data_IF_264982383353
#
_entry.id   IF_264982383353
#
_cell.length_a   1.000
_cell.length_b   1.000
_cell.length_c   1.000
_cell.angle_alpha   90.00
_cell.angle_beta   90.00
_cell.angle_gamma   90.00
#
_symmetry.space_group_name_H-M   'P 1'
#
loop_
_entity.id
_entity.type
_entity.pdbx_description
1 polymer ?
#
# COMPACT_ATOMS: atom_id res chain seq x y z
N UNK A 1 -32.80 3.56 11.87
CA UNK A 1 -31.47 3.85 12.26
C UNK A 1 -30.49 3.79 13.47
N UNK A 2 -29.64 3.51 12.76
CA UNK A 2 -28.81 2.51 14.27
C UNK A 2 -27.83 3.49 14.06
N UNK A 3 -27.98 4.02 15.71
CA UNK A 3 -26.65 5.72 16.18
C UNK A 3 -25.76 4.64 17.06
N UNK A 4 -24.47 5.57 16.95
CA UNK A 4 -23.60 5.04 17.70
C UNK A 4 -23.29 5.16 19.33
N UNK A 5 -23.21 4.87 20.17
CA UNK A 5 -23.38 4.49 21.36
C UNK A 5 -21.76 4.54 22.24
N UNK A 6 -21.00 4.01 20.79
CA UNK A 6 -19.64 3.87 21.67
C UNK A 6 -18.70 3.88 21.00
N UNK A 7 -17.56 5.17 21.54
CA UNK A 7 -16.67 4.83 20.58
C UNK A 7 -15.20 4.86 21.67
N UNK A 8 -14.28 3.84 21.70
CA UNK A 8 -13.54 3.49 22.54
C UNK A 8 -11.90 3.27 21.71
N UNK A 9 -10.95 3.48 21.31
CA UNK A 9 -9.60 3.17 21.20
C UNK A 9 -8.69 2.42 22.66
N UNK A 10 -7.73 1.98 22.00
CA UNK A 10 -6.79 1.31 22.74
C UNK A 10 -5.63 1.44 22.04
N UNK A 11 -4.18 1.35 22.70
CA UNK A 11 -2.89 1.41 21.97
C UNK A 11 -2.94 -0.50 21.94
N UNK A 12 -2.31 -1.08 20.73
CA UNK A 12 -2.16 -2.13 20.96
C UNK A 12 -0.72 -2.32 19.46
N UNK A 13 0.23 -3.71 19.39
CA UNK A 13 1.27 -3.43 18.94
C UNK A 13 0.87 -3.94 17.13
N UNK A 14 2.04 -3.59 16.56
CA UNK A 14 2.29 -3.61 14.62
C UNK A 14 2.94 -4.98 14.78
N UNK A 15 3.66 -5.00 13.94
CA UNK A 15 3.95 -6.50 13.04
C UNK A 15 5.69 -6.06 13.41
N UNK A 16 6.06 -4.71 13.91
CA UNK A 16 7.58 -4.64 13.76
C UNK A 16 7.41 -4.15 15.34
N UNK A 17 6.41 -4.42 16.52
CA UNK A 17 6.23 -4.21 17.69
C UNK A 17 6.23 -2.80 18.34
N UNK A 18 5.98 -2.19 17.00
CA UNK A 18 6.23 -0.36 17.81
C UNK A 18 4.23 0.13 18.28
N UNK A 19 4.04 0.44 18.78
CA UNK A 19 2.73 0.33 18.88
C UNK A 19 1.51 1.34 18.48
N UNK A 20 0.36 0.89 17.97
CA UNK A 20 -0.48 1.67 16.94
C UNK A 20 -1.98 1.86 17.54
N UNK A 21 -2.56 2.35 17.03
CA UNK A 21 -3.92 2.90 17.40
C UNK A 21 -5.10 1.50 17.12
N UNK A 22 -5.82 1.15 17.92
CA UNK A 22 -7.44 0.26 17.60
C UNK A 22 -8.33 1.00 18.12
N UNK A 23 -9.63 0.89 17.08
CA UNK A 23 -10.94 1.76 17.74
C UNK A 23 -11.73 0.74 17.55
N UNK A 24 -12.56 0.55 18.35
CA UNK A 24 -14.38 0.12 18.28
C UNK A 24 -14.85 1.13 18.47
N UNK A 25 -16.34 0.90 17.48
CA UNK A 25 -17.52 1.46 17.49
C UNK A 25 -18.31 0.64 17.76
N UNK A 26 -19.43 1.04 18.45
CA UNK A 26 -20.29 0.79 18.74
C UNK A 26 -21.90 0.90 18.38
N UNK A 27 -22.54 -0.12 18.14
CA UNK A 27 -24.02 0.93 17.71
C UNK A 27 -25.05 0.31 18.64
N UNK A 28 -26.27 1.18 19.02
CA UNK A 28 -27.49 0.85 19.89
C UNK A 28 -28.03 -0.63 19.87
N UNK A 29 -27.74 -1.28 19.13
CA UNK A 29 -27.77 -2.34 18.72
C UNK A 29 -26.68 -3.58 19.11
N UNK A 30 -26.19 -3.40 19.95
CA UNK A 30 -25.10 -3.45 20.45
C UNK A 30 -23.77 -4.26 19.14
N UNK A 31 -24.07 -3.63 17.92
CA UNK A 31 -22.93 -4.07 16.95
C UNK A 31 -21.50 -2.98 16.89
N UNK A 32 -20.70 -4.37 16.50
CA UNK A 32 -19.37 -4.09 17.12
C UNK A 32 -18.15 -3.96 15.53
N UNK A 33 -17.88 -2.72 15.21
CA UNK A 33 -16.98 -2.38 14.17
C UNK A 33 -15.46 -1.83 14.80
N UNK A 34 -14.79 -2.78 14.79
CA UNK A 34 -13.18 -2.40 15.06
C UNK A 34 -12.12 -2.67 13.60
N UNK A 35 -11.22 -1.63 13.83
CA UNK A 35 -10.11 -1.34 12.76
C UNK A 35 -8.94 -0.68 13.74
N UNK A 36 -7.99 -1.46 13.27
CA UNK A 36 -6.54 -1.04 13.67
C UNK A 36 -5.62 -0.54 12.48
N UNK A 37 -5.16 0.57 13.14
CA UNK A 37 -4.49 1.54 12.07
C UNK A 37 -3.18 1.15 11.59
N UNK A 38 -2.56 1.50 10.40
CA UNK A 38 -1.23 0.67 10.23
C UNK A 38 -0.36 2.34 9.93
N UNK A 39 0.67 1.68 9.99
CA UNK A 39 2.19 3.30 10.39
C UNK A 39 3.53 2.88 9.26
N UNK A 40 3.32 4.46 8.88
CA UNK A 40 5.14 3.54 7.89
C UNK A 40 6.17 3.23 8.60
N UNK A 41 7.02 3.07 8.14
CA UNK A 41 8.64 3.25 8.61
C UNK A 41 9.31 4.78 8.22
N UNK A 42 8.81 5.52 7.41
CA UNK A 42 9.05 6.66 6.96
C UNK A 42 7.81 7.36 7.01
N UNK A 43 7.64 8.56 7.42
CA UNK A 43 6.38 9.48 7.03
C UNK A 43 6.80 10.45 6.07
N UNK A 44 5.94 10.72 4.93
CA UNK A 44 6.14 11.60 3.85
C UNK A 44 5.76 13.09 4.15
N UNK A 45 6.82 13.83 3.80
CA UNK A 45 6.30 15.37 4.07
C UNK A 45 5.22 15.74 4.36
N UNK A 46 4.45 15.69 3.22
CA UNK A 46 2.48 15.24 2.68
C UNK A 46 2.02 14.77 3.23
N UNK A 47 2.35 13.89 4.33
CA UNK A 47 1.32 12.86 4.74
C UNK A 47 0.58 13.65 5.70
N UNK A 48 -0.57 12.44 5.90
CA UNK A 48 -0.98 13.27 7.21
C UNK A 48 -0.56 12.52 8.57
N UNK A 49 -0.13 13.79 9.97
CA UNK A 49 0.77 13.37 10.59
C UNK A 49 0.21 11.94 11.59
N UNK A 50 0.81 11.08 11.54
CA UNK A 50 0.95 9.84 12.53
C UNK A 50 1.34 10.24 14.09
N UNK A 51 0.50 10.84 14.52
CA UNK A 51 0.42 11.42 16.41
C UNK A 51 1.12 10.47 17.53
N UNK A 52 2.56 10.54 17.62
CA UNK A 52 3.13 10.12 18.42
C UNK A 52 3.74 10.59 19.83
N UNK A 53 3.81 9.80 21.04
CA UNK A 53 3.66 10.71 22.07
C UNK A 53 5.21 11.35 22.20
N UNK A 54 5.87 11.22 22.00
CA UNK A 54 7.67 11.29 22.00
C UNK A 54 7.57 10.87 23.15
N UNK A 55 9.01 11.49 23.77
CA UNK A 55 9.54 10.95 24.91
C UNK A 55 10.67 10.05 24.85
N UNK A 56 10.40 9.26 26.22
CA UNK A 56 11.52 8.07 26.26
C UNK A 56 10.60 6.50 26.03
N UNK A 57 9.32 6.73 26.41
CA UNK A 57 8.29 5.50 26.13
C UNK A 57 8.47 5.48 24.80
N UNK A 58 8.82 3.70 24.39
CA UNK A 58 8.72 3.18 23.05
C UNK A 58 9.23 3.95 22.43
N UNK A 59 10.20 4.58 22.67
CA UNK A 59 11.64 5.16 21.62
C UNK A 59 10.77 6.80 21.08
N UNK A 60 9.81 7.06 22.08
CA UNK A 60 8.79 8.37 21.68
C UNK A 60 8.05 7.72 20.58
N UNK A 61 7.65 6.22 20.29
CA UNK A 61 6.44 5.98 19.22
C UNK A 61 5.42 5.53 19.83
N UNK A 62 5.11 5.79 21.28
CA UNK A 62 3.44 5.80 22.34
C UNK A 62 2.48 6.68 21.13
N UNK A 63 1.61 5.90 21.03
CA UNK A 63 0.03 6.55 20.73
C UNK A 63 -1.08 6.96 21.37
N UNK A 64 -0.97 6.92 23.13
CA UNK A 64 -1.39 7.29 23.67
C UNK A 64 -2.29 8.70 24.14
N UNK A 65 -1.82 9.50 23.36
CA UNK A 65 -2.18 11.11 22.84
C UNK A 65 -3.30 10.85 22.11
N UNK A 66 -3.03 9.98 20.59
CA UNK A 66 -4.42 9.83 20.13
C UNK A 66 -5.09 8.86 20.69
N UNK A 67 -4.90 7.72 21.50
CA UNK A 67 -6.05 7.51 22.18
C UNK A 67 -7.17 8.13 22.65
N UNK A 68 -6.36 8.84 23.85
CA UNK A 68 -6.74 10.30 24.28
C UNK A 68 -7.77 11.18 23.75
N UNK A 69 -7.62 10.89 22.24
CA UNK A 69 -8.09 12.46 21.33
C UNK A 69 -9.60 11.46 20.83
N UNK A 70 -9.69 10.46 20.79
CA UNK A 70 -10.48 9.92 20.21
C UNK A 70 -11.16 9.05 21.60
N UNK A 71 -10.70 9.03 22.98
CA UNK A 71 -12.01 8.59 24.22
C UNK A 71 -12.15 9.95 24.86
N UNK A 72 -11.54 10.81 24.47
CA UNK A 72 -12.05 11.78 25.14
C UNK A 72 -13.01 13.14 24.19
N UNK A 73 -11.97 13.33 23.13
CA UNK A 73 -12.92 14.18 22.13
C UNK A 73 -13.99 13.61 21.19
N UNK A 74 -13.16 12.72 20.22
CA UNK A 74 -13.78 12.15 18.86
C UNK A 74 -15.28 11.66 19.25
N UNK A 75 -15.06 10.78 20.82
CA UNK A 75 -16.14 10.01 21.26
C UNK A 75 -17.00 10.75 21.49
N UNK A 76 -16.87 12.24 22.11
CA UNK A 76 -18.04 12.58 22.64
C UNK A 76 -18.97 13.16 21.35
N UNK A 77 -18.30 13.65 20.48
CA UNK A 77 -18.81 14.50 19.44
C UNK A 77 -19.81 13.49 18.28
N UNK A 78 -19.31 12.32 18.35
CA UNK A 78 -20.24 10.82 17.42
C UNK A 78 -21.36 10.50 18.54
N UNK A 79 -21.33 10.52 19.79
CA UNK A 79 -22.67 9.78 20.22
C UNK A 79 -23.75 10.09 19.69
N UNK A 80 -24.91 9.11 19.68
CA UNK A 80 -25.88 10.01 19.13
C UNK A 80 -26.36 10.22 17.32
N UNK A 81 -24.49 10.19 16.76
CA UNK A 81 -25.22 10.53 15.19
C UNK A 81 -25.33 8.81 14.73
N UNK A 82 -25.99 8.83 13.35
CA UNK A 82 -26.33 8.01 12.40
C UNK A 82 -24.88 6.89 12.18
N UNK A 83 -24.27 5.88 12.06
CA UNK A 83 -23.47 4.97 11.67
C UNK A 83 -23.38 5.00 10.59
N UNK A 84 -24.44 5.54 9.53
CA UNK A 84 -24.37 5.07 8.37
C UNK A 84 -23.99 6.33 7.43
N UNK A 85 -23.72 7.22 8.23
CA UNK A 85 -23.47 8.82 7.62
C UNK A 85 -21.98 8.78 7.48
N UNK A 86 -21.11 8.43 7.19
CA UNK A 86 -20.06 7.73 6.44
C UNK A 86 -18.96 9.49 6.49
N UNK A 87 -19.84 10.15 5.43
CA UNK A 87 -19.27 11.47 5.27
C UNK A 87 -19.34 12.18 6.19
N UNK A 88 -20.13 12.60 6.87
CA UNK A 88 -20.73 13.46 8.35
C UNK A 88 -20.00 13.11 9.54
N UNK A 89 -19.58 11.79 9.49
CA UNK A 89 -18.97 11.22 10.43
C UNK A 89 -17.07 11.60 10.37
N UNK A 90 -16.79 11.50 9.11
CA UNK A 90 -15.45 11.97 8.63
C UNK A 90 -15.11 13.40 8.66
N UNK A 91 -16.14 14.00 8.13
CA UNK A 91 -16.14 15.28 7.89
C UNK A 91 -16.10 16.31 9.59
N UNK A 92 -16.71 15.74 10.35
CA UNK A 92 -16.75 16.25 11.59
C UNK A 92 -15.48 15.90 12.40
N UNK A 93 -14.71 14.67 12.39
CA UNK A 93 -13.54 14.30 12.41
C UNK A 93 -12.29 15.42 11.82
N UNK A 94 -12.63 15.81 10.88
CA UNK A 94 -12.29 16.83 9.90
C UNK A 94 -11.62 18.19 10.42
N UNK A 95 -13.11 18.79 10.60
CA UNK A 95 -13.53 20.12 11.28
C UNK A 95 -13.10 19.77 12.86
N UNK A 96 -13.01 18.98 13.63
CA UNK A 96 -12.71 19.05 14.95
C UNK A 96 -10.90 19.01 15.31
N UNK A 97 -10.44 18.70 13.87
CA UNK A 97 -8.75 18.85 14.10
C UNK A 97 -8.21 20.10 13.85
N UNK A 98 -9.85 20.06 11.88
CA UNK A 98 -8.76 22.10 11.87
C UNK A 98 -7.60 22.38 11.33
N UNK A 99 -6.58 20.93 11.18
CA UNK A 99 -5.55 21.66 10.44
C UNK A 99 -5.75 20.62 9.24
N UNK A 100 -4.69 21.51 8.03
CA UNK A 100 -4.01 20.83 7.10
C UNK A 100 -4.17 19.05 6.74
N UNK A 101 -3.11 18.89 7.70
CA UNK A 101 -2.63 17.62 8.09
C UNK A 101 -3.05 16.74 8.79
N UNK A 102 -4.28 16.66 9.90
CA UNK A 102 -4.78 15.73 11.20
C UNK A 102 -3.43 16.35 11.88
N UNK A 103 -3.18 17.15 12.31
CA UNK A 103 -1.80 17.56 13.15
C UNK A 103 -2.18 17.24 14.69
N UNK A 104 -3.41 17.89 15.03
CA UNK A 104 -4.12 18.30 16.13
C UNK A 104 -4.61 17.12 17.01
N UNK A 105 -5.38 16.39 15.98
CA UNK A 105 -6.05 14.84 16.51
C UNK A 105 -5.15 13.62 16.10
N UNK A 106 -4.61 13.61 15.90
CA UNK A 106 -3.79 12.44 14.84
C UNK A 106 -4.50 11.97 13.86
N UNK A 107 -3.90 11.59 12.34
CA UNK A 107 -4.40 11.05 11.22
C UNK A 107 -5.01 9.24 11.73
N UNK A 108 -3.90 8.94 12.78
CA UNK A 108 -4.23 7.56 13.20
C UNK A 108 -5.52 7.41 14.08
N UNK A 109 -5.73 8.92 15.11
CA UNK A 109 -6.77 8.67 15.84
C UNK A 109 -7.96 8.99 15.16
N UNK A 110 -8.00 9.63 13.87
CA UNK A 110 -9.46 9.67 12.85
C UNK A 110 -9.56 8.61 12.06
N UNK A 111 -8.65 7.97 11.67
CA UNK A 111 -8.76 6.95 10.77
C UNK A 111 -9.12 5.28 11.45
N UNK A 112 -8.68 5.26 12.51
CA UNK A 112 -9.29 4.16 13.33
C UNK A 112 -10.70 4.48 13.38
N UNK A 113 -11.39 5.58 13.90
CA UNK A 113 -12.57 5.67 13.98
C UNK A 113 -13.10 5.75 12.80
N UNK A 114 -12.92 6.16 11.41
CA UNK A 114 -13.57 6.53 10.01
C UNK A 114 -13.47 4.78 10.12
N UNK A 115 -12.72 3.97 10.16
CA UNK A 115 -12.43 3.00 9.42
C UNK A 115 -13.84 1.74 10.18
N UNK A 116 -13.03 1.85 11.48
CA UNK A 116 -14.28 1.02 12.70
C UNK A 116 -15.80 1.03 12.55
N UNK A 117 -16.42 2.69 12.55
CA UNK A 117 -17.66 3.26 11.61
C UNK A 117 -18.16 2.52 10.58
N UNK A 118 -17.45 2.41 9.43
CA UNK A 118 -17.79 2.19 8.17
C UNK A 118 -18.11 0.56 8.67
N UNK A 119 -16.98 -0.33 9.43
CA UNK A 119 -17.06 -1.81 9.94
C UNK A 119 -18.46 -2.06 10.49
N UNK A 120 -18.99 -0.59 11.84
CA UNK A 120 -19.74 -0.74 12.20
C UNK A 120 -21.08 -0.76 11.50
N UNK A 121 -21.34 -0.10 10.54
CA UNK A 121 -22.29 -0.25 9.56
C UNK A 121 -22.80 -1.21 8.53
N UNK A 122 -21.36 -1.93 8.15
CA UNK A 122 -21.49 -2.84 7.45
C UNK A 122 -22.32 -4.44 8.57
N UNK A 123 -21.25 -4.32 9.36
CA UNK A 123 -22.09 -5.39 10.07
C UNK A 123 -23.43 -4.73 10.91
N UNK A 124 -23.77 -3.90 10.81
CA UNK A 124 -25.31 -3.39 11.06
C UNK A 124 -26.61 -4.02 10.15
N UNK A 125 -26.02 -3.96 9.32
CA UNK A 125 -26.44 -4.36 8.07
C UNK A 125 -26.63 -5.57 6.83
N UNK A 126 -25.58 -6.61 8.15
CA UNK A 126 -25.16 -7.79 7.83
C UNK A 126 -24.18 -7.99 6.67
N UNK A 127 -24.14 -7.08 6.38
CA UNK A 127 -23.04 -6.88 4.82
C UNK A 127 -21.34 -6.95 5.10
N UNK A 128 -20.60 -7.38 3.98
CA UNK A 128 -19.17 -7.32 4.36
C UNK A 128 -19.10 -6.14 3.87
N UNK A 129 -17.77 -5.52 4.58
CA UNK A 129 -17.40 -4.12 4.06
C UNK A 129 -17.03 -4.29 2.51
N UNK A 130 -16.41 -4.79 1.94
CA UNK A 130 -16.51 -4.28 0.49
C UNK A 130 -17.90 -4.37 -0.62
N UNK A 131 -18.37 -5.10 0.04
CA UNK A 131 -19.79 -4.76 -0.29
C UNK A 131 -20.71 -3.67 0.29
N UNK A 132 -20.78 -2.77 1.16
CA UNK A 132 -21.07 -2.08 1.90
C UNK A 132 -20.27 -0.59 1.02
N UNK A 133 -19.65 -0.72 1.46
CA UNK A 133 -18.56 0.94 0.30
C UNK A 133 -18.77 0.39 -0.98
N UNK A 134 -18.65 -0.33 -1.75
CA UNK A 134 -18.65 -0.74 -3.00
C UNK A 134 -19.61 -1.10 -3.89
N UNK A 135 -20.93 -1.61 -2.70
CA UNK A 135 -22.14 -1.26 -3.41
C UNK A 135 -22.37 -2.88 -4.30
N UNK A 136 -22.99 -2.84 -5.39
CA UNK A 136 -23.73 -4.09 -6.07
C UNK A 136 -22.21 -4.11 -6.97
N UNK A 137 -21.77 -3.47 -7.37
CA UNK A 137 -20.61 -3.47 -8.96
C UNK A 137 -19.25 -3.91 -8.23
N UNK A 138 -19.23 -4.14 -6.55
CA UNK A 138 -17.64 -4.45 -6.20
C UNK A 138 -17.23 -6.23 -6.20
N UNK A 139 -16.65 -6.44 -7.21
CA UNK A 139 -16.65 -7.85 -7.72
C UNK A 139 -15.35 -8.22 -8.42
N UNK A 140 -14.41 -7.12 -8.50
CA UNK A 140 -12.84 -7.33 -9.20
C UNK A 140 -11.80 -7.75 -7.71
N UNK A 141 -11.56 -8.62 -8.08
CA UNK A 141 -9.77 -9.45 -7.24
C UNK A 141 -9.08 -8.94 -7.25
N UNK A 142 -8.56 -7.68 -6.58
CA UNK A 142 -6.98 -7.42 -7.29
C UNK A 142 -5.63 -7.81 -7.19
N UNK A 143 -5.39 -7.90 -8.84
CA UNK A 143 -3.91 -8.53 -8.99
C UNK A 143 -2.84 -8.14 -7.69
N UNK A 144 -2.18 -9.44 -7.26
CA UNK A 144 -1.67 -9.46 -5.98
C UNK A 144 0.33 -8.90 -6.45
N UNK A 145 0.71 -7.84 -5.96
CA UNK A 145 1.95 -7.27 -6.64
C UNK A 145 2.45 -7.82 -4.91
N UNK A 146 3.13 -9.13 -5.00
CA UNK A 146 4.22 -10.21 -4.14
C UNK A 146 5.26 -9.20 -3.95
N UNK A 147 6.02 -8.30 -2.94
CA UNK A 147 7.27 -8.58 -2.40
C UNK A 147 8.25 -9.42 -2.03
N UNK A 148 9.29 -10.00 -2.67
CA UNK A 148 9.82 -11.00 -2.58
C UNK A 148 11.28 -11.05 -2.51
N UNK A 149 11.59 -9.70 -3.10
CA UNK A 149 13.17 -9.42 -2.65
C UNK A 149 13.04 -7.50 -2.30
N UNK A 150 13.91 -7.72 -1.38
CA UNK A 150 13.99 -6.58 -0.73
C UNK A 150 15.38 -5.78 -0.81
N UNK A 151 15.79 -4.50 -1.30
CA UNK A 151 16.77 -3.64 -0.89
C UNK A 151 16.74 -2.46 -0.33
N UNK A 152 17.52 -1.23 -0.41
CA UNK A 152 17.02 0.19 -0.13
C UNK A 152 17.16 0.47 0.93
N UNK A 153 16.63 0.87 1.66
CA UNK A 153 16.08 0.74 3.40
C UNK A 153 15.60 -0.19 4.24
N UNK A 154 15.05 -1.24 3.31
CA UNK A 154 14.51 -2.66 3.58
C UNK A 154 15.27 -3.44 4.13
N UNK A 155 16.61 -3.30 3.38
CA UNK A 155 18.08 -4.49 3.39
C UNK A 155 19.03 -3.89 3.92
N UNK A 156 20.19 -4.85 4.06
CA UNK A 156 21.35 -4.01 4.24
C UNK A 156 22.35 -4.71 3.01
N UNK A 157 21.10 -5.14 1.57
CA UNK A 157 22.01 -5.29 0.66
C UNK A 157 22.22 -4.28 -0.37
N UNK A 158 24.04 -4.31 -0.96
CA UNK A 158 23.91 -3.25 -1.69
C UNK A 158 23.15 -2.90 -3.13
N UNK A 159 21.46 -2.66 -3.08
CA UNK A 159 20.90 -2.79 -3.85
C UNK A 159 20.31 -1.20 -3.86
N UNK A 160 20.08 -0.12 -4.40
CA UNK A 160 19.35 0.89 -4.11
C UNK A 160 17.40 1.27 -4.07
N UNK A 161 17.14 0.11 -5.39
CA UNK A 161 15.89 -0.15 -5.07
C UNK A 161 15.02 -0.80 -3.82
N UNK A 162 14.00 -0.15 -3.67
CA UNK A 162 13.25 -0.52 -2.04
C UNK A 162 12.91 -2.36 -1.84
N UNK A 163 12.05 -2.25 -3.27
CA UNK A 163 11.36 -3.65 -3.42
C UNK A 163 11.32 -3.82 -4.98
N UNK A 164 11.36 -5.80 -5.18
CA UNK A 164 11.26 -6.45 -6.31
C UNK A 164 10.15 -6.80 -5.96
N UNK A 165 8.84 -6.61 -6.68
CA UNK A 165 7.86 -7.77 -7.00
C UNK A 165 7.16 -8.45 -7.81
N UNK A 166 6.50 -9.84 -7.65
CA UNK A 166 5.82 -10.70 -8.46
C UNK A 166 4.50 -10.87 -9.32
N UNK A 167 4.04 -10.37 -10.31
CA UNK A 167 2.49 -10.13 -10.37
C UNK A 167 1.95 -11.20 -11.37
N UNK A 168 1.27 -12.14 -11.36
CA UNK A 168 0.82 -13.40 -11.95
C UNK A 168 -0.40 -13.01 -12.44
N UNK A 169 -0.04 -11.90 -13.84
CA UNK A 169 -1.14 -11.43 -14.36
C UNK A 169 -1.99 -12.42 -15.14
N UNK A 170 -1.74 -13.55 -15.40
CA UNK A 170 -2.26 -14.55 -16.35
C UNK A 170 -3.13 -15.69 -15.47
N UNK A 171 -3.14 -15.52 -13.86
CA UNK A 171 -4.18 -16.42 -13.20
C UNK A 171 -5.28 -16.26 -13.77
N UNK A 172 -6.32 -17.53 -13.70
CA UNK A 172 -7.26 -17.17 -14.03
C UNK A 172 -8.19 -16.94 -13.28
N UNK A 173 -7.93 -16.82 -11.59
CA UNK A 173 -8.31 -16.71 -10.19
C UNK A 173 -7.27 -16.30 -9.38
N UNK A 174 -8.37 -15.30 -8.33
CA UNK A 174 -7.38 -14.62 -7.65
C UNK A 174 -6.75 -16.00 -6.58
N UNK A 175 -6.98 -17.24 -6.29
CA UNK A 175 -6.26 -17.93 -5.60
C UNK A 175 -5.13 -19.11 -6.86
N UNK A 176 -5.37 -19.04 -7.84
CA UNK A 176 -4.54 -19.51 -8.53
C UNK A 176 -3.21 -18.28 -8.54
N UNK A 177 -3.72 -17.19 -8.78
CA UNK A 177 -2.55 -16.05 -8.29
C UNK A 177 -1.35 -16.36 -7.33
N UNK A 178 -2.23 -16.80 -6.29
CA UNK A 178 -1.87 -16.98 -4.54
C UNK A 178 -0.83 -18.13 -4.76
N UNK A 179 -1.53 -18.85 -5.11
CA UNK A 179 -0.94 -20.39 -5.65
C UNK A 179 0.59 -20.04 -6.55
N UNK A 180 0.47 -19.59 -7.62
CA UNK A 180 1.62 -19.18 -8.16
C UNK A 180 2.86 -18.14 -7.61
N UNK A 181 2.00 -17.27 -6.78
CA UNK A 181 2.87 -16.76 -6.20
C UNK A 181 3.86 -17.58 -4.82
N UNK A 182 2.98 -18.02 -4.49
CA UNK A 182 3.70 -19.05 -2.98
C UNK A 182 4.68 -19.99 -3.61
N UNK A 183 4.25 -20.66 -4.88
CA UNK A 183 5.37 -21.67 -5.70
C UNK A 183 6.70 -20.46 -5.38
N UNK A 184 6.49 -19.56 -6.33
CA UNK A 184 7.95 -18.70 -6.93
C UNK A 184 8.46 -18.35 -5.41
N UNK A 185 8.10 -18.23 -4.58
CA UNK A 185 8.47 -17.70 -2.97
C UNK A 185 9.06 -19.00 -2.50
N UNK A 186 8.41 -19.78 -2.49
CA UNK A 186 9.83 -20.91 -2.15
C UNK A 186 10.87 -21.90 -2.94
N UNK A 187 10.78 -21.73 -4.37
CA UNK A 187 11.61 -21.62 -5.41
C UNK A 187 12.60 -20.59 -5.58
N UNK A 188 11.90 -19.27 -4.87
CA UNK A 188 13.53 -18.12 -4.72
C UNK A 188 14.28 -18.13 -3.33
N UNK A 189 13.08 -18.85 -2.29
CA UNK A 189 13.83 -19.52 -0.88
C UNK A 189 14.83 -20.71 -1.47
N UNK A 190 14.83 -21.49 -2.22
CA UNK A 190 15.41 -22.52 -2.84
C UNK A 190 16.88 -22.02 -3.55
N UNK A 191 16.86 -21.12 -4.55
CA UNK A 191 17.55 -20.52 -4.89
C UNK A 191 18.42 -19.25 -4.55
N UNK A 192 17.79 -18.83 -3.32
CA UNK A 192 18.99 -18.11 -2.25
C UNK A 192 19.38 -19.10 -1.58
N UNK A 193 19.13 -19.92 -0.99
CA UNK A 193 20.05 -21.37 -0.46
C UNK A 193 21.30 -21.98 -1.31
N UNK A 194 20.84 -22.22 -2.54
CA UNK A 194 21.73 -22.95 -3.19
C UNK A 194 23.17 -22.23 -4.10
N UNK A 195 22.92 -20.72 -3.21
CA UNK A 195 23.84 -19.72 -3.55
C UNK A 195 23.63 -19.18 -2.32
N UNK A 196 23.92 -19.91 -1.27
CA UNK A 196 24.64 -19.34 -0.18
C UNK A 196 24.08 -18.61 0.39
N UNK A 197 23.15 -17.26 0.08
CA UNK A 197 22.67 -16.40 0.37
C UNK A 197 21.59 -16.25 1.94
N UNK A 198 21.11 -15.39 2.17
CA UNK A 198 20.18 -15.21 3.46
C UNK A 198 18.74 -15.53 2.76
N UNK A 199 18.07 -16.49 3.61
CA UNK A 199 16.71 -16.59 3.34
C UNK A 199 16.01 -15.90 4.75
N UNK A 200 16.42 -14.91 5.54
CA UNK A 200 15.94 -14.06 6.17
C UNK A 200 14.70 -13.19 5.98
N UNK A 201 13.90 -13.27 5.89
CA UNK A 201 12.77 -12.18 5.61
C UNK A 201 12.66 -10.87 6.30
N UNK A 202 12.29 -9.68 5.94
CA UNK A 202 12.32 -8.29 6.02
C UNK A 202 10.75 -7.91 6.41
N UNK A 203 10.54 -6.70 7.29
CA UNK A 203 9.08 -6.34 7.55
C UNK A 203 7.65 -6.97 6.85
N UNK A 204 8.12 -6.38 5.38
CA UNK A 204 7.18 -7.02 4.50
C UNK A 204 7.12 -8.50 4.15
N UNK A 205 7.58 -9.37 4.68
CA UNK A 205 7.62 -10.93 4.60
C UNK A 205 8.56 -11.13 3.14
N UNK A 206 8.92 -10.12 2.03
CA UNK A 206 10.15 -10.73 1.11
C UNK A 206 11.57 -11.39 1.42
N UNK A 207 12.17 -11.63 0.57
CA UNK A 207 13.40 -11.97 1.48
C UNK A 207 14.76 -10.66 1.66
N UNK A 208 15.49 -10.98 2.30
CA UNK A 208 17.21 -10.09 2.14
C UNK A 208 18.19 -9.97 1.80
N UNK A 209 18.06 -10.73 0.57
CA UNK A 209 20.06 -11.77 0.55
C UNK A 209 20.70 -10.12 -0.02
N UNK A 210 21.85 -10.57 0.38
CA UNK A 210 22.62 -10.02 -0.24
C UNK A 210 23.20 -10.08 -1.56
N UNK A 211 22.62 -9.64 -2.56
CA UNK A 211 22.96 -9.99 -3.91
C UNK A 211 23.83 -8.65 -4.45
N UNK A 212 24.13 -8.52 -5.52
CA UNK A 212 25.16 -8.16 -6.07
C UNK A 212 24.42 -6.59 -6.74
N UNK A 213 23.55 -6.46 -6.91
CA UNK A 213 22.77 -5.01 -7.31
C UNK A 213 21.16 -5.77 -7.92
N UNK A 214 20.70 -4.66 -8.80
CA UNK A 214 19.61 -4.46 -9.47
C UNK A 214 19.23 -5.90 -10.27
N UNK A 215 20.06 -5.71 -11.09
CA UNK A 215 19.86 -7.15 -12.39
C UNK A 215 19.90 -8.31 -11.88
N UNK A 216 20.73 -8.84 -10.84
CA UNK A 216 20.98 -10.17 -10.01
C UNK A 216 19.96 -10.17 -9.24
N UNK A 217 18.94 -8.84 -8.46
CA UNK A 217 17.86 -9.32 -7.99
C UNK A 217 16.41 -10.00 -8.95
N UNK A 218 16.76 -9.54 -10.67
CA UNK A 218 15.69 -9.99 -11.11
C UNK A 218 16.16 -10.77 -11.73
N UNK A 219 17.26 -11.03 -11.85
CA UNK A 219 17.76 -12.45 -12.43
C UNK A 219 17.36 -13.81 -11.47
N UNK A 220 17.64 -13.29 -10.16
CA UNK A 220 17.51 -14.93 -9.21
C UNK A 220 15.84 -14.76 -9.29
N UNK A 221 14.86 -13.63 -9.17
CA UNK A 221 13.40 -13.97 -9.55
C UNK A 221 13.69 -14.70 -10.77
N UNK A 222 13.93 -14.29 -11.93
CA UNK A 222 13.36 -14.98 -13.22
C UNK A 222 13.98 -16.40 -13.88
N UNK A 223 15.23 -16.68 -12.35
CA UNK A 223 15.46 -18.25 -12.13
C UNK A 223 14.03 -18.74 -10.91
N UNK A 224 14.00 -18.00 -10.25
CA UNK A 224 12.39 -18.33 -8.83
C UNK A 224 11.18 -19.06 -9.80
N UNK A 225 11.46 -18.55 -11.04
CA UNK A 225 9.93 -17.98 -11.72
C UNK A 225 10.13 -19.37 -12.99
N UNK A 226 10.67 -19.49 -13.27
CA UNK A 226 11.20 -20.88 -13.95
C UNK A 226 11.76 -21.77 -13.31
N UNK A 227 11.50 -22.43 -11.89
CA UNK A 227 12.09 -23.45 -11.86
C UNK A 227 10.47 -23.33 -10.88
N UNK A 228 9.78 -23.05 -10.40
CA UNK A 228 8.23 -22.92 -10.29
C UNK A 228 7.75 -23.42 -11.58
N UNK A 229 8.14 -23.98 -12.48
CA UNK A 229 7.46 -24.12 -13.88
C UNK A 229 6.08 -22.89 -14.27
N UNK A 230 6.77 -21.67 -14.17
CA UNK A 230 6.24 -20.57 -14.88
C UNK A 230 6.56 -19.85 -16.15
N UNK A 231 5.90 -19.10 -17.05
CA UNK A 231 6.61 -18.03 -17.95
C UNK A 231 6.86 -16.64 -17.39
N UNK A 232 8.21 -16.27 -17.56
CA UNK A 232 8.70 -15.13 -16.90
C UNK A 232 8.25 -13.95 -18.23
N UNK A 233 7.66 -13.03 -17.71
CA UNK A 233 7.47 -11.99 -19.04
C UNK A 233 6.08 -12.41 -19.85
N UNK A 234 5.41 -13.64 -19.30
CA UNK A 234 4.06 -13.63 -20.08
C UNK A 234 3.59 -14.11 -18.78
N UNK A 235 3.45 -15.08 -18.23
CA UNK A 235 1.90 -15.38 -16.98
C UNK A 235 2.58 -14.58 -15.39
N UNK A 236 4.44 -14.57 -15.38
CA UNK A 236 4.61 -13.32 -14.11
C UNK A 236 5.48 -12.30 -14.72
N UNK A 237 4.86 -11.25 -14.41
CA UNK A 237 5.21 -10.26 -14.88
C UNK A 237 5.68 -9.40 -13.31
N UNK A 238 6.98 -8.21 -13.39
CA UNK A 238 7.88 -7.89 -12.38
C UNK A 238 7.27 -6.24 -12.09
N UNK A 239 7.06 -5.71 -10.51
CA UNK A 239 7.01 -4.39 -10.31
C UNK A 239 8.10 -3.77 -9.59
N UNK A 240 8.10 -3.01 -9.23
CA UNK A 240 9.39 -2.19 -8.64
C UNK A 240 8.71 -1.28 -7.68
N UNK A 241 9.27 -1.13 -6.80
CA UNK A 241 9.42 -0.25 -5.53
C UNK A 241 10.69 0.56 -5.61
N UNK A 242 10.75 1.50 -6.40
CA UNK A 242 12.90 2.42 -6.42
C UNK A 242 12.57 2.96 -4.89
N UNK A 243 11.75 3.61 -4.46
CA UNK A 243 11.50 4.55 -3.82
C UNK A 243 13.11 5.93 -3.70
N UNK A 244 12.77 6.28 -4.69
CA UNK A 244 14.23 6.86 -5.42
C UNK A 244 14.46 8.35 -4.54
N UNK A 245 13.12 8.87 -3.94
CA UNK A 245 13.44 9.74 -3.12
C UNK A 245 14.75 9.63 -1.87
N UNK A 246 14.40 8.04 -1.16
CA UNK A 246 15.61 8.03 -0.34
C UNK A 246 17.15 7.95 -1.09
N UNK A 247 17.30 7.99 -2.51
CA UNK A 247 18.79 7.83 -2.61
C UNK A 247 18.86 9.43 -3.36
N UNK A 248 18.22 10.00 -3.56
CA UNK A 248 18.08 12.14 -4.20
C UNK A 248 18.76 12.69 -3.25
N UNK A 249 19.89 13.19 -3.67
CA UNK A 249 20.67 13.88 -2.92
C UNK A 249 21.33 14.95 -3.91
N UNK A 250 20.87 16.51 -3.45
CA UNK A 250 21.45 17.77 -4.09
C UNK A 250 21.27 17.50 -5.92
N UNK A 251 20.00 17.50 -6.53
CA UNK A 251 19.55 17.64 -7.74
C UNK A 251 19.62 16.02 -8.50
N UNK A 252 20.81 14.81 -7.70
CA UNK A 252 20.77 14.02 -8.53
C UNK A 252 20.30 12.65 -7.73
N UNK A 253 20.12 11.50 -8.01
CA UNK A 253 20.39 9.78 -7.73
C UNK A 253 21.34 9.55 -7.68
N UNK A 254 21.94 9.46 -6.06
CA UNK A 254 23.30 9.18 -6.00
C UNK A 254 23.07 7.34 -5.29
N UNK A 255 23.11 6.19 -6.05
CA UNK A 255 23.37 4.91 -5.73
C UNK A 255 24.46 4.52 -4.56
N UNK A 256 25.16 5.50 -4.45
CA UNK A 256 26.66 5.10 -3.86
C UNK A 256 25.63 5.04 -2.46
N UNK A 257 24.90 5.87 -2.35
CA UNK A 257 24.28 5.77 -0.64
C UNK A 257 24.10 3.84 -0.29
N UNK A 258 23.56 3.34 -1.24
CA UNK A 258 23.13 1.74 -0.81
C UNK A 258 24.42 0.41 -1.60
N UNK A 259 24.79 0.97 -2.85
CA UNK A 259 25.53 0.28 -3.67
C UNK A 259 27.61 0.72 -2.94
N UNK A 260 27.43 1.52 -2.70
CA UNK A 260 29.23 1.88 -2.38
C UNK A 260 29.54 2.36 -3.17
N UNK A 261 31.16 2.24 -3.15
CA UNK A 261 31.85 2.65 -4.62
C UNK A 261 31.43 2.23 -5.95
N UNK A 262 30.54 1.31 -6.10
CA UNK A 262 30.08 0.77 -7.17
C UNK A 262 28.57 1.80 -8.05
N UNK A 263 27.96 2.45 -6.82
CA UNK A 263 27.22 2.73 -6.94
C UNK A 263 27.08 4.22 -7.93
N UNK A 264 26.29 4.54 -9.12
CA UNK A 264 26.24 5.42 -10.16
C UNK A 264 25.50 6.90 -9.41
N UNK A 265 26.15 8.01 -9.94
CA UNK A 265 25.02 9.41 -9.40
C UNK A 265 24.70 9.76 -11.00
N UNK A 266 23.29 10.09 -11.12
CA UNK A 266 22.44 9.67 -11.92
C UNK A 266 22.00 11.47 -12.27
N UNK A 267 21.99 11.91 -12.75
CA UNK A 267 20.54 13.16 -13.39
C UNK A 267 19.18 12.67 -13.16
N UNK A 268 18.24 13.84 -13.05
CA UNK A 268 16.62 13.11 -13.20
C UNK A 268 17.00 12.34 -14.97
N UNK A 269 17.37 13.03 -15.98
CA UNK A 269 17.53 12.55 -17.13
C UNK A 269 17.93 10.66 -17.35
N UNK A 270 19.15 10.74 -16.84
CA UNK A 270 19.77 9.07 -16.73
C UNK A 270 19.37 8.51 -15.66
N UNK A 271 18.48 9.15 -14.93
CA UNK A 271 17.80 7.81 -13.90
C UNK A 271 16.34 7.63 -15.34
N UNK A 272 15.85 8.41 -15.45
CA UNK A 272 14.39 7.21 -16.12
C UNK A 272 15.09 6.97 -17.26
N UNK A 273 16.29 7.26 -17.94
CA UNK A 273 16.84 6.70 -19.10
C UNK A 273 17.16 5.18 -18.74
N UNK A 274 17.95 5.17 -17.26
CA UNK A 274 18.26 3.83 -16.93
C UNK A 274 16.95 2.94 -16.25
N UNK A 275 16.00 3.56 -16.26
CA UNK A 275 14.62 2.42 -15.64
C UNK A 275 14.10 2.08 -17.07
N UNK A 276 13.81 3.20 -18.10
CA UNK A 276 13.38 2.32 -19.73
C UNK A 276 14.51 1.71 -20.21
N UNK A 277 15.51 1.35 -19.89
CA UNK A 277 16.42 0.21 -20.29
C UNK A 277 15.89 -1.12 -19.45
N UNK A 278 15.91 -0.70 -18.31
CA UNK A 278 15.93 -1.77 -17.35
C UNK A 278 14.40 -2.35 -17.71
N UNK A 279 13.10 -1.54 -18.44
CA UNK A 279 11.52 -2.11 -18.65
C UNK A 279 11.91 -2.34 -19.84
N UNK A 280 13.00 -2.15 -20.43
CA UNK A 280 13.07 -2.86 -21.61
C UNK A 280 13.60 -4.42 -21.43
N UNK A 281 14.62 -4.81 -20.58
CA UNK A 281 15.43 -5.77 -20.87
C UNK A 281 14.99 -6.85 -19.73
N UNK A 282 14.01 -6.45 -18.98
CA UNK A 282 12.90 -7.15 -18.34
C UNK A 282 11.40 -6.79 -18.39
N UNK A 283 10.40 -8.03 -18.16
CA UNK A 283 9.31 -7.83 -17.91
C UNK A 283 8.39 -7.07 -17.04
N UNK A 284 9.25 -5.77 -16.60
CA UNK A 284 8.60 -4.81 -16.08
C UNK A 284 7.56 -4.15 -16.18
N UNK A 285 6.27 -4.06 -15.66
CA UNK A 285 5.07 -3.70 -16.11
C UNK A 285 5.19 -2.56 -15.14
N UNK A 286 5.01 -2.53 -14.19
CA UNK A 286 5.08 -1.41 -12.66
C UNK A 286 5.88 -0.58 -12.42
N UNK A 287 6.36 0.45 -12.00
CA UNK A 287 7.80 1.60 -11.54
C UNK A 287 6.81 2.15 -10.46
N UNK A 288 6.96 2.35 -9.19
CA UNK A 288 7.05 3.01 -7.94
C UNK A 288 7.56 3.59 -7.68
N UNK A 289 7.73 5.28 -7.42
CA UNK A 289 8.40 5.88 -7.05
C UNK A 289 9.82 5.83 -7.94
N UNK A 290 9.91 5.89 -8.87
CA UNK A 290 10.90 5.67 -10.19
C UNK A 290 11.93 6.96 -9.70
N UNK A 291 11.17 8.35 -9.40
CA UNK A 291 11.69 9.60 -9.87
C UNK A 291 11.54 9.80 -8.02
N UNK A 292 12.07 10.99 -7.57
CA UNK A 292 11.76 11.80 -6.61
C UNK A 292 11.04 12.62 -6.33
N UNK A 293 10.03 12.51 -5.13
CA UNK A 293 8.46 13.13 -5.03
C UNK A 293 8.30 15.14 -5.22
N UNK A 294 9.89 15.62 -5.40
CA UNK A 294 9.32 16.84 -5.87
C UNK A 294 10.37 17.11 -6.96
N UNK A 295 10.75 16.11 -7.78
CA UNK A 295 11.29 15.86 -8.91
C UNK A 295 10.34 16.06 -10.11
N UNK A 296 9.62 16.74 -10.33
CA UNK A 296 8.18 16.89 -11.38
C UNK A 296 8.65 16.81 -12.74
N UNK A 297 9.56 17.66 -13.09
CA UNK A 297 10.46 17.38 -14.32
C UNK A 297 10.86 15.77 -14.77
N UNK A 298 11.89 15.41 -13.76
CA UNK A 298 11.96 14.39 -14.08
C UNK A 298 11.18 13.00 -14.05
N UNK A 299 9.95 12.96 -13.38
CA UNK A 299 8.57 12.59 -13.38
C UNK A 299 8.04 12.41 -14.85
N UNK A 300 8.06 13.61 -15.32
CA UNK A 300 7.30 14.28 -16.15
C UNK A 300 7.94 13.48 -17.58
N UNK A 301 9.55 13.54 -18.21
CA UNK A 301 10.25 12.85 -18.67
C UNK A 301 10.35 11.51 -19.45
N UNK A 302 10.05 11.07 -17.66
CA UNK A 302 9.95 9.53 -17.47
C UNK A 302 8.27 8.92 -18.01
N UNK A 303 7.28 9.35 -18.06
CA UNK A 303 5.95 9.38 -17.89
C UNK A 303 5.88 9.47 -19.91
N UNK A 304 6.61 10.04 -19.79
CA UNK A 304 6.33 10.81 -21.45
C UNK A 304 7.42 9.52 -22.59
N UNK A 305 8.30 8.74 -21.72
CA UNK A 305 9.33 7.50 -22.65
C UNK A 305 8.86 6.46 -22.07
N UNK A 306 8.42 6.18 -21.02
CA UNK A 306 7.68 4.81 -21.36
C UNK A 306 6.21 4.59 -20.76
N UNK A 307 5.47 5.54 -20.01
CA UNK A 307 4.32 5.53 -19.76
C UNK A 307 3.09 4.70 -20.62
N UNK A 308 3.45 4.60 -21.53
CA UNK A 308 2.31 4.53 -22.99
C UNK A 308 2.90 2.69 -22.67
N UNK A 309 3.79 2.13 -21.87
CA UNK A 309 4.16 0.66 -21.89
C UNK A 309 4.12 0.01 -20.19
N UNK A 310 4.75 1.31 -19.25
CA UNK A 310 4.63 0.98 -18.04
C UNK A 310 3.85 1.58 -17.00
N UNK A 311 3.26 0.98 -16.31
CA UNK A 311 2.33 1.98 -15.22
C UNK A 311 3.70 2.31 -14.48
N UNK A 312 3.45 3.31 -14.04
CA UNK A 312 4.00 4.63 -13.21
C UNK A 312 3.44 5.22 -11.84
N UNK A 313 3.45 4.21 -10.85
CA UNK A 313 2.77 4.55 -9.41
C UNK A 313 3.91 5.64 -9.04
N UNK A 314 2.71 6.80 -8.43
CA UNK A 314 3.31 7.55 -7.35
C UNK A 314 2.37 7.51 -5.82
N UNK A 315 4.01 7.10 -4.83
CA UNK A 315 3.25 7.08 -3.45
C UNK A 315 3.63 8.26 -2.89
N UNK A 316 5.02 8.22 -3.05
CA UNK A 316 5.56 9.44 -2.14
C UNK A 316 5.38 11.14 -2.86
N UNK A 317 4.96 10.73 -4.59
CA UNK A 317 4.21 11.88 -5.03
C UNK A 317 2.92 12.49 -4.80
N UNK A 318 2.53 11.55 -4.84
CA UNK A 318 0.84 11.71 -4.55
C UNK A 318 0.33 11.64 -3.10
N UNK A 319 1.24 10.75 -2.16
CA UNK A 319 0.51 10.83 -0.84
C UNK A 319 -1.08 10.42 -0.18
N UNK A 320 -1.60 9.64 -1.56
CA UNK A 320 -3.14 9.80 -1.51
C UNK A 320 -4.02 11.01 -1.69
N UNK A 321 -3.22 12.02 -1.53
CA UNK A 321 -3.55 13.40 -2.00
C UNK A 321 -4.53 13.87 -2.86
N UNK A 322 -5.72 13.96 -3.06
CA UNK A 322 -6.54 14.90 -4.54
C UNK A 322 -5.63 16.12 -4.97
N UNK A 323 -5.09 16.78 -3.83
CA UNK A 323 -4.61 18.25 -4.66
C UNK A 323 -2.94 17.96 -5.39
N UNK A 324 -2.05 16.41 -4.56
CA UNK A 324 -1.07 16.26 -5.74
C UNK A 324 -1.47 15.46 -6.76
N UNK A 325 -2.51 14.87 -6.73
CA UNK A 325 -2.97 14.03 -7.64
C UNK A 325 -3.43 14.59 -8.67
N UNK A 326 -4.68 15.72 -8.24
CA UNK A 326 -5.05 16.59 -9.47
C UNK A 326 -3.59 17.19 -10.32
N UNK A 327 -2.35 17.57 -9.58
CA UNK A 327 -1.44 18.52 -10.10
C UNK A 327 -0.74 17.33 -11.06
N UNK A 328 -0.58 16.04 -10.36
CA UNK A 328 -0.25 15.15 -11.53
C UNK A 328 -0.76 15.33 -13.03
N UNK A 329 -2.13 14.79 -12.93
CA UNK A 329 -3.37 14.60 -13.94
C UNK A 329 -3.05 15.67 -14.80
N UNK A 330 -3.07 17.14 -14.30
CA UNK A 330 -3.04 18.03 -15.52
C UNK A 330 -1.71 18.44 -15.91
N UNK A 331 -0.38 17.73 -15.53
CA UNK A 331 0.46 18.12 -16.00
C UNK A 331 1.07 16.84 -16.80
N UNK A 332 0.18 15.60 -17.00
CA UNK A 332 0.35 14.10 -17.62
C UNK A 332 1.76 13.86 -16.95
N UNK A 333 1.92 13.62 -15.44
CA UNK A 333 2.49 12.73 -15.10
C UNK A 333 2.08 11.47 -13.89
N UNK A 334 2.71 10.68 -14.21
CA UNK A 334 2.46 9.37 -13.69
C UNK A 334 1.23 8.96 -14.49
N UNK A 335 0.66 7.86 -14.20
CA UNK A 335 -0.41 7.11 -15.05
C UNK A 335 -1.01 6.22 -14.07
N UNK A 336 -0.66 6.00 -12.48
CA UNK A 336 -1.21 5.22 -11.58
C UNK A 336 -1.01 6.05 -9.49
N UNK A 337 -1.90 5.49 -9.41
CA UNK A 337 -1.41 6.13 -7.44
C UNK A 337 -1.07 4.91 -6.49
N UNK A 338 -0.68 5.14 -5.73
CA UNK A 338 -0.64 4.28 -4.28
C UNK A 338 -1.72 4.69 -3.31
N UNK A 339 -2.24 4.32 -2.99
CA UNK A 339 -3.48 4.34 -1.90
C UNK A 339 -3.02 3.93 -0.74
N UNK A 340 -2.56 4.61 0.46
CA UNK A 340 -2.45 4.14 2.05
C UNK A 340 -3.47 4.92 2.87
N UNK A 341 -4.43 4.64 2.82
CA UNK A 341 -5.54 4.98 3.83
C UNK A 341 -4.78 5.98 5.11
N UNK A 342 -4.04 5.62 5.43
CA UNK A 342 -3.40 6.45 6.52
C UNK A 342 -2.42 7.84 6.34
N UNK A 343 -2.40 7.55 5.21
CA UNK A 343 -1.18 8.78 4.40
C UNK A 343 -2.35 10.29 4.66
N UNK A 344 -3.71 9.94 3.96
CA UNK A 344 -4.75 10.68 3.86
C UNK A 344 -5.80 10.96 5.27
N UNK A 345 -5.78 9.80 6.02
CA UNK A 345 -6.26 9.35 7.80
C UNK A 345 -8.08 9.44 7.32
N UNK A 346 -8.74 9.73 6.38
CA UNK A 346 -9.94 8.85 6.26
C UNK A 346 -10.45 8.07 4.83
N UNK A 347 -12.00 7.45 5.35
CA UNK A 347 -12.20 6.33 3.93
C UNK A 347 -12.33 7.44 3.10
N UNK A 348 -13.56 8.48 3.43
CA UNK A 348 -14.13 9.50 2.40
C UNK A 348 -13.01 10.00 1.35
N UNK A 349 -11.71 10.72 1.86
CA UNK A 349 -11.01 11.34 1.47
C UNK A 349 -10.23 10.05 0.41
N UNK A 350 -10.06 9.06 0.91
CA UNK A 350 -9.30 7.62 0.61
C UNK A 350 -10.08 7.17 -0.79
N UNK A 351 -11.65 7.09 -1.07
CA UNK A 351 -12.52 6.87 -1.46
C UNK A 351 -12.05 8.43 -2.95
N UNK A 352 -12.19 9.28 -2.08
CA UNK A 352 -12.43 10.58 -3.38
C UNK A 352 -10.69 10.66 -4.36
N UNK A 353 -9.93 10.21 -3.68
CA UNK A 353 -8.75 9.80 -4.45
C UNK A 353 -8.60 9.04 -5.11
N UNK A 354 -8.95 7.98 -5.11
CA UNK A 354 -9.28 6.40 -5.89
C UNK A 354 -10.60 7.25 -7.28
N UNK A 355 -11.18 8.00 -7.07
CA UNK A 355 -12.63 8.04 -7.92
C UNK A 355 -12.08 9.24 -8.81
N UNK A 356 -10.93 10.43 -8.13
CA UNK A 356 -10.16 10.99 -8.96
C UNK A 356 -9.51 10.53 -10.21
N UNK A 357 -8.71 9.47 -9.76
CA UNK A 357 -7.99 8.58 -10.24
C UNK A 357 -8.72 7.65 -11.85
N UNK A 358 -9.41 7.63 -10.82
CA UNK A 358 -10.09 6.24 -11.89
C UNK A 358 -10.96 7.36 -13.26
N UNK A 359 -11.26 8.58 -12.80
CA UNK A 359 -12.16 9.34 -13.99
C UNK A 359 -11.04 9.93 -14.97
N UNK A 360 -9.66 10.32 -14.05
CA UNK A 360 -8.72 10.59 -15.08
C UNK A 360 -8.07 9.84 -15.74
N UNK A 361 -8.41 7.88 -15.64
CA UNK A 361 -7.90 7.00 -16.69
C UNK A 361 -6.93 6.51 -16.05
N UNK A 362 -6.36 7.17 -14.58
CA UNK A 362 -5.05 6.32 -13.59
C UNK A 362 -5.86 5.28 -13.33
N UNK A 363 -4.75 4.34 -12.80
CA UNK A 363 -5.53 3.29 -11.78
C UNK A 363 -4.24 3.25 -10.70
N UNK A 364 -5.68 2.45 -9.44
CA UNK A 364 -5.26 2.69 -8.32
C UNK A 364 -4.19 1.29 -7.87
N UNK A 365 -3.55 1.42 -6.86
CA UNK A 365 -3.00 0.72 -6.01
C UNK A 365 -3.03 0.58 -5.15
N UNK A 366 -3.95 -0.61 -4.05
CA UNK A 366 -4.37 -0.51 -2.63
C UNK A 366 -3.29 -1.06 -1.88
N UNK A 367 -2.35 -0.29 -0.85
CA UNK A 367 -1.47 -0.59 -0.15
C UNK A 367 -1.19 -0.66 1.09
N UNK A 368 -0.56 -1.14 1.56
CA UNK A 368 -0.67 -1.61 3.08
C UNK A 368 0.40 -0.57 3.56
N UNK A 369 1.26 -0.62 4.77
CA UNK A 369 2.54 0.12 5.38
C UNK A 369 3.05 -0.92 5.70
N UNK A 370 4.60 -0.77 5.92
CA UNK A 370 5.34 -1.47 6.63
C UNK A 370 5.50 -2.03 8.17
N UNK A 371 4.76 -1.08 9.05
CA UNK A 371 4.25 -1.14 10.00
C UNK A 371 2.29 -1.74 9.93
N UNK A 372 2.25 -3.39 9.93
CA UNK A 372 0.76 -3.78 9.98
C UNK A 372 0.74 -4.48 11.24
N UNK A 373 -0.95 -4.67 11.10
CA UNK A 373 -1.91 -6.11 12.19
C UNK A 373 -2.19 -6.81 11.26
N UNK A 374 -3.46 -7.48 11.61
CA UNK A 374 -4.19 -8.35 11.30
C UNK A 374 -5.35 -8.02 10.79
N UNK A 375 -5.48 -6.37 11.11
CA UNK A 375 -6.70 -5.38 10.08
C UNK A 375 -6.47 -6.06 8.37
N UNK A 376 -7.54 -6.33 8.07
CA UNK A 376 -7.50 -6.60 6.22
C UNK A 376 -8.44 -5.83 5.70
N UNK A 377 -8.41 -4.48 6.65
CA UNK A 377 -9.54 -3.46 5.96
C UNK A 377 -9.13 -3.14 4.48
N UNK A 378 -7.76 -3.18 3.85
CA UNK A 378 -7.43 -2.90 2.77
C UNK A 378 -7.68 -3.99 1.35
N UNK A 379 -7.88 -5.04 2.61
CA UNK A 379 -8.53 -6.14 1.03
C UNK A 379 -9.68 -5.87 0.58
N UNK A 380 -11.21 -5.51 1.70
CA UNK A 380 -12.40 -5.00 1.33
C UNK A 380 -12.22 -3.83 -0.01
N UNK A 381 -11.72 -3.02 0.75
CA UNK A 381 -11.32 -1.51 0.09
C UNK A 381 -10.57 -1.86 -1.68
N UNK A 382 -9.69 -2.65 -1.32
CA UNK A 382 -9.38 -2.90 -3.02
C UNK A 382 -10.32 -3.83 -3.74
N UNK A 383 -11.46 -4.41 -3.94
CA UNK A 383 -12.42 -5.27 -3.88
C UNK A 383 -13.59 -4.09 -3.92
N UNK A 384 -13.82 -3.32 -2.96
CA UNK A 384 -14.61 -2.23 -3.31
C UNK A 384 -14.57 -0.62 -3.80
N UNK A 385 -14.05 -0.99 -4.37
CA UNK A 385 -13.60 0.33 -4.86
C UNK A 385 -13.04 0.09 -6.55
N UNK A 386 -12.55 -1.38 -6.62
CA UNK A 386 -12.85 -1.96 -7.54
C UNK A 386 -11.24 -1.69 -8.45
N UNK A 387 -9.88 -1.52 -7.47
CA UNK A 387 -8.85 -0.86 -7.90
C UNK A 387 -8.02 -1.75 -8.76
N UNK A 388 -8.16 -2.98 -8.86
CA UNK A 388 -7.79 -4.01 -9.85
C UNK A 388 -6.07 -4.42 -9.39
N UNK A 389 -5.70 -3.93 -8.19
CA UNK A 389 -4.66 -3.95 -7.78
C UNK A 389 -4.16 -4.02 -6.52
N UNK A 390 -3.38 -4.59 -5.84
CA UNK A 390 -2.99 -4.92 -4.25
C UNK A 390 -1.89 -5.28 -3.96
N UNK A 391 -0.87 -3.95 -3.58
CA UNK A 391 0.49 -3.99 -2.73
C UNK A 391 0.33 -4.33 -1.37
N UNK A 392 0.47 -5.73 -0.42
CA UNK A 392 0.73 -6.23 0.67
C UNK A 392 1.58 -6.92 1.36
N UNK A 393 2.18 -6.57 0.32
CA UNK A 393 3.95 -7.99 0.99
C UNK A 393 3.64 -9.19 0.33
N UNK A 394 4.95 -9.79 1.18
CA UNK A 394 5.06 -11.22 0.50
C UNK A 394 3.92 -12.58 0.75
N UNK A 395 4.54 -13.18 -0.16
CA UNK A 395 3.41 -14.30 0.74
C UNK A 395 4.02 -15.38 2.12
N UNK A 396 4.42 -14.36 2.97
CA UNK A 396 4.91 -15.04 4.38
C UNK A 396 4.43 -13.45 5.43
N UNK A 397 4.76 -14.24 6.75
CA UNK A 397 3.78 -13.19 7.72
C UNK A 397 2.96 -12.95 7.71
N UNK A 398 2.28 -13.28 8.85
CA UNK A 398 0.41 -13.09 9.55
C UNK A 398 0.12 -12.05 9.12
N UNK A 399 0.34 -10.72 9.26
CA UNK A 399 0.17 -9.80 8.85
C UNK A 399 -0.02 -8.95 7.26
N UNK A 400 0.44 -9.69 6.43
CA UNK A 400 0.27 -9.70 5.42
C UNK A 400 -0.44 -10.87 4.76
N UNK A 401 -0.50 -12.33 4.93
CA UNK A 401 -1.03 -13.14 4.57
C UNK A 401 -2.58 -13.27 5.15
N UNK A 402 -2.91 -12.15 6.25
CA UNK A 402 -4.78 -11.81 6.60
C UNK A 402 -5.23 -11.06 5.42
N UNK A 403 -4.45 -10.27 4.54
CA UNK A 403 -4.70 -9.44 3.19
C UNK A 403 -5.31 -10.68 2.24
N UNK A 404 -4.17 -11.59 1.93
CA UNK A 404 -4.61 -12.67 0.99
C UNK A 404 -5.74 -13.40 1.32
N UNK A 405 -5.54 -13.89 2.97
CA UNK A 405 -6.52 -15.01 3.21
C UNK A 405 -8.06 -14.07 2.92
N UNK A 406 -8.19 -12.83 3.38
CA UNK A 406 -9.59 -11.91 2.97
C UNK A 406 -9.76 -11.92 1.51
N UNK A 407 -8.94 -11.56 0.55
CA UNK A 407 -9.29 -11.70 -0.68
C UNK A 407 -9.56 -13.23 -1.00
N UNK A 408 -9.27 -14.24 -0.40
CA UNK A 408 -9.80 -16.02 -0.94
C UNK A 408 -11.22 -15.89 -0.50
N UNK A 409 -11.41 -15.51 0.95
CA UNK A 409 -12.71 -15.35 1.37
C UNK A 409 -13.48 -14.60 0.46
N UNK A 410 -13.33 -13.25 -0.08
CA UNK A 410 -14.05 -12.53 -1.05
C UNK A 410 -14.31 -13.41 -1.91
N UNK A 411 -13.18 -13.99 -2.80
CA UNK A 411 -13.75 -14.35 -4.02
C UNK A 411 -14.34 -15.88 -3.85
N UNK A 412 -14.52 -16.68 -2.94
CA UNK A 412 -15.43 -17.85 -2.60
C UNK A 412 -16.99 -17.71 -2.45
N UNK A 413 -16.76 -16.24 -1.49
CA UNK A 413 -18.08 -15.40 -1.34
C UNK A 413 -19.05 -15.07 -2.50
N UNK A 414 -17.84 -14.36 -3.42
CA UNK A 414 -18.63 -13.94 -5.01
C UNK A 414 -18.63 -14.54 -5.87
N UNK A 415 -18.14 -15.82 -5.93
CA UNK A 415 -18.35 -17.29 -6.61
C UNK A 415 -18.37 -16.72 -8.18
N UNK A 416 -19.23 -17.36 -9.11
CA UNK A 416 -19.02 -17.41 -10.20
C UNK A 416 -19.14 -15.67 -10.54
N UNK A 417 -19.36 -14.65 -9.81
CA UNK A 417 -19.79 -13.33 -9.86
C UNK A 417 -17.80 -12.48 -9.61
N UNK A 418 -17.15 -13.01 -9.92
CA UNK A 418 -15.72 -12.72 -9.04
C UNK A 418 -15.05 -12.17 -10.23
N UNK A 419 -14.66 -11.10 -10.63
CA UNK A 419 -13.62 -11.24 -11.44
C UNK A 419 -12.20 -10.92 -11.74
N UNK A 420 -10.96 -11.22 -12.15
CA UNK A 420 -10.06 -11.09 -11.79
C UNK A 420 -9.33 -10.73 -13.14
N UNK A 421 -8.93 -9.45 -13.10
CA UNK A 421 -8.74 -8.69 -14.39
C UNK A 421 -7.50 -8.61 -15.39
N UNK A 422 -6.73 -9.67 -14.07
CA UNK A 422 -5.27 -10.58 -15.04
C UNK A 422 -4.75 -8.75 -15.25
N UNK A 423 -3.86 -9.18 -16.99
CA UNK A 423 -3.19 -7.64 -17.14
C UNK A 423 -4.21 -6.47 -17.07
N UNK A 424 -4.88 -6.43 -17.77
CA UNK A 424 -6.21 -5.47 -17.95
C UNK A 424 -6.79 -4.56 -16.62
N UNK A 425 -5.69 -5.00 -15.57
CA UNK A 425 -5.82 -4.40 -14.02
C UNK A 425 -5.29 -3.09 -14.31
N UNK A 426 -3.63 -3.18 -15.59
CA UNK A 426 -3.09 -2.25 -16.18
C UNK A 426 -3.53 -1.36 -17.16
N UNK A 427 -3.53 -0.25 -17.02
CA UNK A 427 -3.99 0.91 -18.65
C UNK A 427 -3.04 1.33 -19.55
N UNK A 428 -2.16 0.19 -19.73
CA UNK A 428 -0.94 0.35 -20.55
C UNK A 428 -1.29 -0.39 -21.89
#
# INVERSE_FOLDING_TARGET
MSIIISVHARQIFDSRGNPTVEVDVTTENGVLGRAAVPSGASTGEHEAVELRDGGKEYMGKGVLKAVDNVNSIIAGELLGTSVFEQNAIDQLMIDLDGTPNKSKLGANAILGVSLAAAKAAANELGMPLYRYVGGVSANTLPVPMMNIINGGSHSDAPIAFQEFMVMPVKAETFSKAMQMGSEIFHNLKKVLHDRNLSTAVGDEGGFAPTLEGTEDALDTIALAVKNAGYSFGDEIMVALDCAAAEFYVNGKYDYSKFEGETGKIRSSQEQADYLAELAANYPIISIEDGMDKNDWEGWKYLTEKIGDKVQLVGDDLFVTNVERLSRGIENGIANSILIKVNQIGTLTETISAVNMAKNAGYTSVMSHRSGETEDNTIADLAVALNCGQIKTGSASRSDRMAKYNQLLRIEEELGATAYFPKQNAFKI
#
